data_IF_562288153567
#
_entry.id   IF_562288153567
#
_cell.length_a   1.000
_cell.length_b   1.000
_cell.length_c   1.000
_cell.angle_alpha   90.00
_cell.angle_beta   90.00
_cell.angle_gamma   90.00
#
_symmetry.space_group_name_H-M   'P 1'
#
loop_
_entity.id
_entity.type
_entity.pdbx_description
1 polymer ?
#
# COMPACT_ATOMS: atom_id res chain seq x y z
N UNK A 1 -10.34 -13.12 -2.51
CA UNK A 1 -8.54 -13.43 -2.31
C UNK A 1 -7.39 -12.64 -1.63
N UNK A 2 -7.25 -13.51 -0.95
CA UNK A 2 -6.32 -13.05 -0.05
C UNK A 2 -5.08 -12.87 -0.58
N UNK A 3 -4.18 -11.57 -1.18
CA UNK A 3 -2.89 -11.27 -1.63
C UNK A 3 -1.43 -11.81 -0.88
N UNK A 4 -1.56 -12.49 -0.13
CA UNK A 4 -0.63 -13.18 0.75
C UNK A 4 -0.87 -14.77 0.73
N UNK A 5 -0.06 -15.96 0.70
CA UNK A 5 -0.53 -16.83 0.87
C UNK A 5 -0.17 -17.10 2.53
N UNK A 6 -1.08 -17.95 2.58
CA UNK A 6 -1.97 -18.48 4.01
C UNK A 6 -0.94 -18.56 4.99
N UNK A 7 -0.47 -18.39 6.19
CA UNK A 7 0.39 -18.60 7.52
C UNK A 7 1.48 -18.46 6.65
N UNK A 8 1.89 -16.99 5.56
CA UNK A 8 2.65 -16.62 5.85
C UNK A 8 3.24 -15.66 7.08
N UNK A 9 4.45 -15.79 7.18
CA UNK A 9 4.90 -14.54 8.30
C UNK A 9 6.38 -13.41 7.88
N UNK A 10 6.35 -12.21 8.65
CA UNK A 10 7.48 -11.21 8.02
C UNK A 10 8.35 -12.14 9.45
N UNK A 11 9.58 -13.13 9.10
CA UNK A 11 10.26 -13.19 10.04
C UNK A 11 11.60 -11.98 10.27
N UNK A 12 11.55 -11.08 9.30
CA UNK A 12 12.25 -10.46 9.71
C UNK A 12 12.47 -8.68 8.88
N UNK A 13 12.78 -7.86 8.80
CA UNK A 13 13.24 -6.53 8.08
C UNK A 13 14.46 -5.51 8.44
N UNK A 14 15.34 -5.68 7.41
CA UNK A 14 16.58 -4.95 7.46
C UNK A 14 16.05 -3.56 6.29
N UNK A 15 16.79 -2.20 6.90
CA UNK A 15 16.42 -1.31 5.85
C UNK A 15 18.19 -0.85 5.70
N UNK A 16 18.80 -0.72 4.21
CA UNK A 16 20.01 -0.33 4.13
C UNK A 16 20.25 1.70 3.94
N UNK A 17 20.78 1.88 4.34
CA UNK A 17 21.37 3.67 3.99
C UNK A 17 20.93 4.02 2.86
N UNK A 18 20.97 3.35 1.89
CA UNK A 18 20.72 3.55 0.22
C UNK A 18 19.36 3.36 0.28
N UNK A 19 18.33 3.23 1.03
CA UNK A 19 16.80 3.18 0.91
C UNK A 19 16.34 1.65 0.78
N UNK A 20 17.02 0.99 0.53
CA UNK A 20 16.97 -0.42 0.58
C UNK A 20 15.97 -1.37 1.81
N UNK A 21 14.72 -1.80 1.43
CA UNK A 21 14.33 -2.74 2.51
C UNK A 21 14.12 -4.04 2.18
N UNK A 22 14.97 -5.02 3.24
CA UNK A 22 14.85 -6.51 2.70
C UNK A 22 13.76 -7.01 3.60
N UNK A 23 12.90 -7.82 3.27
CA UNK A 23 11.44 -8.57 3.75
C UNK A 23 11.60 -10.00 3.75
N UNK A 24 12.10 -10.26 5.17
CA UNK A 24 12.31 -11.78 4.73
C UNK A 24 10.97 -12.18 5.34
N UNK A 25 10.22 -13.13 4.59
CA UNK A 25 9.36 -14.06 4.34
C UNK A 25 9.02 -15.42 4.84
N UNK A 26 8.81 -16.32 5.65
CA UNK A 26 8.57 -17.05 6.16
C UNK A 26 8.30 -18.78 4.85
N UNK A 27 8.74 -19.65 4.40
CA UNK A 27 8.74 -20.80 3.45
C UNK A 27 7.28 -20.35 3.00
N UNK A 28 6.25 -20.13 3.62
CA UNK A 28 4.92 -20.20 2.84
C UNK A 28 4.33 -19.58 2.33
N UNK A 29 5.54 -18.38 2.23
CA UNK A 29 4.82 -17.29 0.84
C UNK A 29 5.28 -18.21 -0.38
N UNK A 30 5.98 -19.24 -0.90
CA UNK A 30 6.24 -20.29 -1.68
C UNK A 30 5.14 -21.36 -1.25
N UNK A 31 5.19 -22.23 -0.57
CA UNK A 31 5.11 -23.67 -0.58
C UNK A 31 3.05 -23.37 -0.56
N UNK A 32 2.51 -22.51 0.37
CA UNK A 32 1.41 -21.81 0.15
C UNK A 32 1.06 -21.28 -1.09
N UNK A 33 1.57 -20.90 -2.18
CA UNK A 33 1.21 -19.92 -3.16
C UNK A 33 0.54 -20.08 -3.81
N UNK A 34 -0.79 -20.12 -4.13
CA UNK A 34 -2.23 -20.71 -5.14
C UNK A 34 -2.29 -19.30 -6.10
N UNK A 35 -2.21 -19.65 -7.42
CA UNK A 35 -2.33 -18.68 -8.39
C UNK A 35 -1.70 -18.39 -9.55
N UNK A 36 -2.02 -17.65 -10.55
CA UNK A 36 -1.06 -17.80 -11.87
C UNK A 36 -0.40 -16.41 -11.46
N UNK A 37 0.23 -16.02 -12.08
CA UNK A 37 0.98 -14.46 -12.53
C UNK A 37 0.76 -13.50 -12.18
N UNK A 38 -1.22 -12.96 -12.80
CA UNK A 38 -1.36 -11.99 -12.13
C UNK A 38 -1.82 -12.36 -10.18
N UNK A 39 -2.13 -13.55 -9.37
CA UNK A 39 -2.30 -13.58 -8.04
C UNK A 39 -0.84 -13.13 -7.76
N UNK A 40 0.29 -13.59 -8.02
CA UNK A 40 1.91 -13.00 -7.57
C UNK A 40 2.42 -11.80 -7.90
N UNK A 41 1.78 -11.55 -8.87
CA UNK A 41 2.01 -10.15 -9.63
C UNK A 41 1.75 -8.77 -8.36
N UNK A 42 0.29 -9.52 -7.76
CA UNK A 42 -0.41 -8.70 -6.53
C UNK A 42 -0.12 -8.58 -5.36
N UNK A 43 0.75 -10.05 -5.26
CA UNK A 43 1.16 -10.32 -3.55
C UNK A 43 2.45 -9.77 -3.54
N UNK A 44 3.48 -9.85 -4.69
CA UNK A 44 4.12 -8.87 -4.44
C UNK A 44 4.21 -7.17 -4.34
N UNK A 45 3.51 -7.30 -5.34
CA UNK A 45 3.06 -5.29 -5.12
C UNK A 45 2.53 -4.98 -3.89
N UNK A 46 2.03 -6.32 -3.27
CA UNK A 46 0.55 -5.41 -1.80
C UNK A 46 2.26 -5.71 -1.06
N UNK A 47 3.22 -6.06 -0.68
CA UNK A 47 4.66 -5.77 0.14
C UNK A 47 5.00 -5.05 -0.45
N UNK A 48 5.48 -4.39 -1.36
CA UNK A 48 6.21 -3.62 -1.46
C UNK A 48 5.74 -1.71 -1.62
N UNK A 49 4.29 -2.28 -1.89
CA UNK A 49 3.82 -0.57 -2.17
C UNK A 49 3.24 -0.35 -0.17
N UNK A 50 3.03 -1.72 -0.16
CA UNK A 50 2.54 -1.26 1.68
C UNK A 50 4.54 -0.86 2.40
N UNK A 51 5.23 -0.78 1.96
CA UNK A 51 6.14 -0.53 2.65
C UNK A 51 6.74 0.73 2.20
N UNK A 52 6.73 1.07 0.89
CA UNK A 52 7.07 2.27 -0.08
C UNK A 52 6.33 3.40 0.39
N UNK A 53 5.10 3.00 0.32
CA UNK A 53 3.98 4.11 0.35
C UNK A 53 3.43 4.51 1.97
N UNK A 54 4.18 3.39 2.88
CA UNK A 54 4.13 3.92 4.35
C UNK A 54 5.50 4.31 5.00
N UNK A 55 6.64 4.25 4.71
CA UNK A 55 8.01 3.99 4.80
C UNK A 55 8.73 5.02 3.76
N UNK A 56 8.39 6.52 4.20
CA UNK A 56 9.17 7.83 2.54
C UNK A 56 10.49 7.54 2.74
N UNK A 57 11.30 7.17 3.46
CA UNK A 57 12.78 6.48 3.00
C UNK A 57 13.01 5.53 2.82
N UNK A 58 12.44 4.47 2.41
CA UNK A 58 12.31 3.34 1.20
C UNK A 58 11.96 3.53 -0.02
N UNK A 59 12.88 3.60 -0.89
CA UNK A 59 12.46 3.56 -2.42
C UNK A 59 12.65 2.05 -2.77
N UNK A 60 12.90 0.80 -2.31
CA UNK A 60 12.76 0.26 -2.89
C UNK A 60 12.76 -1.18 -1.98
N UNK A 61 11.99 -2.98 -2.29
CA UNK A 61 11.98 -3.58 -1.28
C UNK A 61 12.76 -4.87 -2.19
N UNK A 62 13.78 -5.62 -1.59
CA UNK A 62 14.07 -6.93 -1.92
C UNK A 62 13.29 -8.02 -0.76
N UNK A 63 12.65 -8.79 -1.66
CA UNK A 63 11.82 -9.81 -0.77
C UNK A 63 12.91 -11.16 -0.97
N UNK A 64 12.43 -11.50 0.42
CA UNK A 64 13.63 -12.29 0.87
C UNK A 64 12.59 -14.31 1.58
N UNK A 65 13.21 -15.23 1.19
CA UNK A 65 12.24 -16.44 2.37
C UNK A 65 13.38 -16.70 2.71
N UNK A 66 13.09 -17.58 3.79
CA UNK A 66 13.48 -18.02 5.35
C UNK A 66 15.24 -17.51 5.20
N UNK A 67 15.20 -16.49 5.10
CA UNK A 67 17.02 -15.41 5.15
C UNK A 67 17.63 -15.77 4.10
N UNK A 68 16.44 -16.34 2.32
CA UNK A 68 17.57 -16.53 1.02
C UNK A 68 16.93 -15.46 -0.06
N UNK A 69 17.78 -14.86 -0.73
CA UNK A 69 17.22 -14.65 -2.02
C UNK A 69 16.39 -15.48 -3.21
N UNK A 70 15.50 -15.30 -3.49
CA UNK A 70 14.89 -16.04 -4.50
C UNK A 70 14.41 -15.58 -5.83
N UNK A 71 14.35 -16.37 -6.96
CA UNK A 71 13.99 -16.16 -7.99
C UNK A 71 12.48 -15.54 -8.26
N UNK A 72 11.42 -15.87 -7.57
CA UNK A 72 10.57 -16.09 -7.37
C UNK A 72 9.55 -16.61 -6.69
N UNK A 73 8.10 -16.03 -6.04
CA UNK A 73 7.22 -16.76 -5.02
C UNK A 73 6.81 -17.97 -6.21
N UNK A 74 6.20 -17.84 -7.62
CA UNK A 74 5.58 -18.89 -8.00
C UNK A 74 5.60 -18.89 -9.26
N UNK A 75 6.55 -18.54 -9.55
CA UNK A 75 6.93 -18.61 -11.40
C UNK A 75 7.10 -17.71 -12.64
N UNK A 76 6.62 -16.29 -11.99
CA UNK A 76 6.00 -14.98 -12.95
C UNK A 76 7.26 -13.98 -12.31
N UNK A 77 7.19 -13.69 -11.44
CA UNK A 77 7.84 -12.30 -10.82
C UNK A 77 9.64 -12.31 -10.37
N UNK A 78 10.52 -11.93 -11.26
CA UNK A 78 11.37 -11.94 -10.74
C UNK A 78 11.59 -11.15 -9.39
N UNK A 79 12.12 -11.59 -8.61
CA UNK A 79 12.85 -11.14 -7.19
C UNK A 79 14.23 -11.11 -7.32
N UNK A 80 14.91 -11.28 -7.87
CA UNK A 80 16.63 -11.64 -7.96
C UNK A 80 17.07 -9.89 -7.98
N UNK A 81 16.36 -9.02 -7.91
CA UNK A 81 16.52 -7.26 -7.59
C UNK A 81 15.67 -6.70 -6.39
N UNK A 82 16.02 -5.84 -5.95
CA UNK A 82 14.84 -5.16 -5.48
C UNK A 82 13.96 -4.56 -6.45
N UNK A 83 12.93 -4.25 -5.52
CA UNK A 83 11.35 -3.77 -6.53
C UNK A 83 11.08 -2.25 -6.69
N UNK A 84 11.27 -1.32 -7.18
CA UNK A 84 10.90 -0.20 -6.73
C UNK A 84 9.35 0.03 -6.57
N UNK A 85 8.62 0.93 -5.71
CA UNK A 85 6.89 0.83 -5.92
C UNK A 85 6.21 1.06 -7.17
N UNK A 86 5.48 0.33 -7.13
CA UNK A 86 4.20 0.30 -8.45
C UNK A 86 2.71 0.68 -8.28
N UNK A 87 1.99 1.48 -8.53
CA UNK A 87 0.94 2.08 -8.56
C UNK A 87 0.05 1.82 -9.35
N UNK A 88 0.28 1.56 -10.72
CA UNK A 88 0.00 1.73 -11.75
C UNK A 88 -1.86 0.97 -11.52
N UNK A 89 -1.91 -0.35 -10.60
CA UNK A 89 -3.40 -0.87 -10.24
C UNK A 89 -3.89 -0.42 -8.93
N UNK A 90 -3.20 0.77 -8.27
CA UNK A 90 -4.01 0.96 -7.14
C UNK A 90 -5.14 2.19 -7.34
N UNK A 91 -5.92 1.70 -7.08
CA UNK A 91 -7.22 2.92 -7.46
C UNK A 91 -6.87 4.02 -6.29
N UNK A 92 -6.93 4.81 -6.68
CA UNK A 92 -7.49 6.31 -5.63
C UNK A 92 -8.76 6.36 -5.51
N UNK A 93 -9.00 5.90 -3.99
CA UNK A 93 -10.65 6.20 -3.25
C UNK A 93 -11.31 7.45 -3.79
N UNK A 94 -10.66 8.76 -4.29
CA UNK A 94 -11.04 9.80 -4.48
C UNK A 94 -11.17 9.87 -5.75
N UNK A 95 -11.32 9.39 -7.00
CA UNK A 95 -11.50 8.99 -8.06
C UNK A 95 -12.76 8.70 -8.51
N UNK A 96 -13.43 7.67 -7.65
CA UNK A 96 -14.96 7.15 -8.09
C UNK A 96 -16.09 7.31 -7.01
N UNK A 97 -16.11 8.78 -6.51
CA UNK A 97 -16.97 9.23 -5.84
C UNK A 97 -17.46 10.73 -6.74
N UNK A 98 -17.64 10.68 -7.62
CA UNK A 98 -18.40 11.47 -7.95
C UNK A 98 -19.79 10.84 -9.24
N UNK A 99 -20.77 10.34 -8.60
CA UNK A 99 -21.20 9.35 -9.75
C UNK A 99 -23.05 10.21 -8.74
N UNK A 100 -23.18 11.09 -8.72
CA UNK A 100 -24.18 11.81 -8.29
C UNK A 100 -24.24 13.16 -8.53
N UNK A 101 -24.91 13.73 -9.18
CA UNK A 101 -25.35 15.16 -9.69
C UNK A 101 -24.21 16.43 -9.38
N UNK A 102 -23.63 16.96 -9.79
CA UNK A 102 -22.99 18.79 -9.37
C UNK A 102 -24.55 19.08 -8.40
N UNK A 103 -23.70 19.13 -6.88
CA UNK A 103 -24.89 19.47 -5.77
C UNK A 103 -24.27 20.87 -5.83
N UNK A 104 -25.43 21.87 -6.28
CA UNK A 104 -25.60 23.21 -6.51
C UNK A 104 -24.45 23.85 -5.62
N UNK A 105 -24.06 24.60 -5.91
CA UNK A 105 -22.80 25.77 -4.83
C UNK A 105 -23.67 26.17 -3.00
N UNK A 106 -23.11 25.97 -2.73
CA UNK A 106 -23.35 26.07 -1.27
C UNK A 106 -23.99 27.72 -1.36
N UNK A 107 -25.51 27.54 -1.07
CA UNK A 107 -26.25 29.10 -1.10
C UNK A 107 -25.01 30.32 -0.02
N UNK A 108 -25.37 31.05 -0.22
CA UNK A 108 -24.13 32.10 0.77
C UNK A 108 -25.02 32.02 1.98
N UNK A 109 -24.00 31.70 3.22
CA UNK A 109 -24.46 32.06 4.47
C UNK A 109 -25.10 33.26 4.62
N UNK A 110 -26.70 32.83 5.20
CA UNK A 110 -27.40 34.11 5.89
C UNK A 110 -26.31 35.39 6.53
N UNK A 111 -27.10 36.27 6.71
CA UNK A 111 -25.80 37.24 8.04
C UNK A 111 -25.97 36.67 9.00
N UNK A 112 -25.09 36.73 9.59
CA UNK A 112 -24.85 36.29 10.84
C UNK A 112 -26.01 37.29 12.11
N UNK A 113 -26.63 36.58 12.93
CA UNK A 113 -27.03 37.15 13.97
C UNK A 113 -26.85 38.22 14.93
N UNK A 114 -27.64 38.82 15.18
CA UNK A 114 -27.29 40.19 15.69
C UNK A 114 -26.61 40.04 17.02
N UNK A 115 -25.59 41.21 17.45
CA UNK A 115 -24.88 40.77 18.75
C UNK A 115 -25.38 40.72 19.94
N UNK A 116 -25.60 39.73 20.73
CA UNK A 116 -26.13 40.25 22.27
C UNK A 116 -25.81 41.54 22.51
N UNK A 117 -26.75 42.44 23.19
CA UNK A 117 -27.11 43.67 23.68
C UNK A 117 -26.13 43.68 25.09
N UNK A 118 -25.03 44.87 25.14
CA UNK A 118 -24.29 44.94 26.53
C UNK A 118 -25.39 45.36 27.48
N UNK A 119 -25.46 44.98 28.99
CA UNK A 119 -26.22 45.09 29.52
C UNK A 119 -25.75 46.67 30.35
N UNK A 120 -27.05 47.73 30.28
CA UNK A 120 -27.33 48.99 30.91
C UNK A 120 -26.72 49.29 32.07
N UNK A 121 -26.11 50.18 32.40
CA UNK A 121 -25.25 50.74 33.59
C UNK A 121 -26.46 51.06 34.76
#
# INVERSE_FOLDING_TARGET
>A
AQAIAEGTKVRQMFVTEDGTAFVDLSKQAVANHRGGSLDELFAVYAIVNAVTVNLPAIKAVQIMVDGQEVDTLAGHVDLRHPLPRNLSWVGTPDAATDGGTPGAPPAPAGPPPPAPTPPRP
#
